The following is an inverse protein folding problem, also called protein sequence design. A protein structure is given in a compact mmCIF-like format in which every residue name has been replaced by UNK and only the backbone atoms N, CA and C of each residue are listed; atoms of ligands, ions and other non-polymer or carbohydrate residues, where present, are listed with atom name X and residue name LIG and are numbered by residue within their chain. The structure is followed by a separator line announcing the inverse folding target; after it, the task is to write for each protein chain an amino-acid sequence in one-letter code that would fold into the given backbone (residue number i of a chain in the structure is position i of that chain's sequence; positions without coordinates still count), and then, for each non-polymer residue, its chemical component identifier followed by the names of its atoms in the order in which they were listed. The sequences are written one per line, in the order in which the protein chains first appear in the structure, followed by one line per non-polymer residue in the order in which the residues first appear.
data_IF_418441346758
#
_entry.id   IF_418441346758
#
_cell.length_a   1.000
_cell.length_b   1.000
_cell.length_c   1.000
_cell.angle_alpha   90.00
_cell.angle_beta   90.00
_cell.angle_gamma   90.00
#
_symmetry.space_group_name_H-M   'P 1'
#
loop_
_entity.id
_entity.type
_entity.pdbx_description
1 polymer ?
#
# COMPACT_ATOMS: atom_id res chain seq x y z
N UNK A 1 -51.61 21.87 74.94
CA UNK A 1 -49.65 21.66 75.37
C UNK A 1 -49.23 21.23 74.01
N UNK A 2 -47.94 22.16 73.47
CA UNK A 2 -47.77 22.43 72.35
C UNK A 2 -46.62 22.11 71.83
N UNK A 3 -46.17 20.83 71.79
CA UNK A 3 -45.04 20.62 71.17
C UNK A 3 -44.18 20.83 70.18
N UNK A 4 -42.98 21.81 70.37
CA UNK A 4 -42.12 22.51 69.16
C UNK A 4 -41.57 21.06 68.61
N UNK A 5 -41.47 21.36 66.67
CA UNK A 5 -40.20 20.03 66.94
C UNK A 5 -39.27 20.94 65.97
N UNK A 6 -37.99 20.83 66.83
CA UNK A 6 -36.68 21.22 66.33
C UNK A 6 -36.15 20.63 65.31
N UNK A 7 -36.18 21.07 63.91
CA UNK A 7 -35.71 20.87 62.72
C UNK A 7 -34.08 20.72 62.95
N UNK A 8 -33.38 19.81 63.12
CA UNK A 8 -31.88 20.32 63.08
C UNK A 8 -31.57 20.00 61.79
N UNK A 9 -31.46 20.95 60.79
CA UNK A 9 -30.23 21.06 59.91
C UNK A 9 -28.78 20.34 59.66
N UNK A 10 -28.76 19.16 59.23
CA UNK A 10 -27.67 18.96 59.02
C UNK A 10 -27.08 19.42 57.84
N UNK A 11 -25.66 20.22 57.87
CA UNK A 11 -25.40 20.48 56.37
C UNK A 11 -24.15 19.47 56.23
N UNK A 12 -24.17 18.83 55.33
CA UNK A 12 -23.67 18.08 54.46
C UNK A 12 -22.50 19.09 53.98
N UNK A 13 -20.84 19.64 54.33
CA UNK A 13 -20.04 19.42 53.72
C UNK A 13 -19.25 18.75 53.00
N UNK A 14 -19.53 18.53 51.36
CA UNK A 14 -19.00 17.54 50.84
C UNK A 14 -17.54 18.59 49.92
N UNK A 15 -16.50 18.29 50.76
CA UNK A 15 -15.38 18.14 50.27
C UNK A 15 -14.72 17.95 48.91
N UNK A 16 -14.75 18.50 47.70
CA UNK A 16 -14.62 18.01 46.70
C UNK A 16 -13.13 18.77 47.02
N UNK A 17 -12.78 17.40 46.82
CA UNK A 17 -11.19 17.23 46.84
C UNK A 17 -10.94 17.64 45.30
N UNK A 18 -10.65 18.36 44.66
CA UNK A 18 -10.04 18.86 43.33
C UNK A 18 -8.85 18.03 43.00
N UNK A 19 -8.86 16.67 42.26
CA UNK A 19 -7.96 16.05 41.40
C UNK A 19 -7.37 16.88 40.53
N UNK A 20 -6.41 17.59 41.23
CA UNK A 20 -5.05 17.94 40.55
C UNK A 20 -5.04 17.61 39.77
N UNK A 21 -5.10 18.23 38.48
CA UNK A 21 -4.63 17.62 37.04
C UNK A 21 -2.89 17.78 37.24
N UNK A 22 -2.37 16.74 37.20
CA UNK A 22 -0.82 16.96 37.53
C UNK A 22 -0.03 17.44 36.27
N UNK A 23 -0.02 18.29 36.55
CA UNK A 23 0.90 19.13 34.61
C UNK A 23 2.25 18.22 34.94
N UNK A 24 1.65 17.02 33.68
CA UNK A 24 2.52 16.17 32.86
C UNK A 24 3.67 17.14 32.47
N UNK A 25 4.95 17.50 32.66
CA UNK A 25 5.90 17.94 32.37
C UNK A 25 6.08 16.84 31.13
N UNK A 26 6.00 18.02 30.04
CA UNK A 26 6.72 17.62 29.00
C UNK A 26 8.25 17.72 28.50
N UNK A 27 8.76 16.47 27.30
CA UNK A 27 9.91 16.37 26.91
C UNK A 27 10.80 16.26 28.40
N UNK A 28 10.60 15.44 28.88
CA UNK A 28 11.64 15.19 30.02
C UNK A 28 12.14 13.63 30.19
N UNK A 29 13.27 13.82 30.43
CA UNK A 29 14.37 12.68 30.65
C UNK A 29 14.61 12.02 31.65
N UNK A 30 15.13 11.05 31.72
CA UNK A 30 15.33 10.18 33.14
C UNK A 30 16.85 10.79 33.60
N UNK A 31 17.49 9.79 34.45
CA UNK A 31 19.24 10.07 34.73
C UNK A 31 20.34 9.84 33.76
N UNK A 32 19.65 9.22 32.94
CA UNK A 32 20.46 8.41 31.76
C UNK A 32 20.58 9.09 30.56
N UNK A 33 19.61 10.32 30.64
CA UNK A 33 19.07 11.10 29.77
C UNK A 33 18.02 10.65 28.44
N UNK A 34 17.38 9.51 28.69
CA UNK A 34 16.25 8.65 27.73
C UNK A 34 15.36 9.24 28.13
N UNK A 35 14.55 9.68 26.85
CA UNK A 35 13.17 9.85 26.84
C UNK A 35 11.98 9.53 27.36
N UNK A 36 10.90 9.89 28.78
CA UNK A 36 10.13 9.61 29.59
C UNK A 36 8.93 10.34 29.33
N UNK A 37 7.85 9.92 29.00
CA UNK A 37 6.64 10.34 29.12
C UNK A 37 5.97 11.23 27.83
N UNK A 38 5.61 12.27 27.74
CA UNK A 38 5.03 12.79 27.02
C UNK A 38 5.87 13.81 26.09
N UNK A 39 5.96 13.71 25.20
CA UNK A 39 7.00 14.48 24.12
C UNK A 39 6.17 15.29 23.08
N UNK A 40 6.83 16.26 22.47
CA UNK A 40 6.12 17.24 21.67
C UNK A 40 7.40 18.14 21.22
N UNK A 41 7.76 17.37 19.48
CA UNK A 41 8.81 18.43 19.05
C UNK A 41 8.18 19.41 18.07
N UNK A 42 9.02 20.56 17.39
CA UNK A 42 8.18 21.93 16.89
C UNK A 42 9.34 21.53 15.84
N UNK A 43 8.84 21.99 14.54
CA UNK A 43 9.17 22.59 13.54
C UNK A 43 9.96 24.07 13.76
N UNK A 44 10.91 24.57 12.92
CA UNK A 44 11.77 26.28 13.18
C UNK A 44 10.53 27.39 12.79
N UNK A 45 9.40 26.72 12.54
CA UNK A 45 8.15 27.40 12.29
C UNK A 45 7.63 27.75 13.04
N UNK A 46 7.86 26.86 14.59
CA UNK A 46 6.79 26.92 15.34
C UNK A 46 5.50 25.62 15.43
N UNK A 47 5.33 25.25 14.57
CA UNK A 47 3.92 24.17 14.07
C UNK A 47 4.81 22.48 15.07
N UNK A 48 3.96 21.91 15.30
CA UNK A 48 4.43 20.32 15.76
C UNK A 48 4.71 19.89 14.29
N UNK A 49 6.11 19.55 14.96
CA UNK A 49 6.53 18.37 14.06
C UNK A 49 5.86 17.00 14.76
N UNK A 50 5.51 16.36 15.92
CA UNK A 50 5.24 15.23 16.13
C UNK A 50 5.08 15.50 17.76
N UNK A 51 3.64 14.33 18.12
CA UNK A 51 3.64 14.75 19.78
C UNK A 51 3.35 12.99 20.24
N UNK A 52 4.05 12.97 20.93
CA UNK A 52 3.86 11.28 21.41
C UNK A 52 4.58 10.85 22.87
N UNK A 53 4.11 9.86 23.06
CA UNK A 53 5.05 9.16 24.21
C UNK A 53 6.07 8.58 24.18
N UNK A 54 7.40 8.54 25.10
CA UNK A 54 8.51 7.79 24.91
C UNK A 54 8.58 6.88 26.37
N UNK A 55 8.66 5.73 26.25
CA UNK A 55 9.23 4.79 27.47
C UNK A 55 11.12 4.33 27.08
N UNK A 56 12.02 4.85 27.91
CA UNK A 56 13.27 4.60 27.68
C UNK A 56 14.08 4.41 26.31
N UNK A 57 13.69 6.06 25.50
CA UNK A 57 13.48 6.52 24.52
C UNK A 57 12.87 6.07 23.18
N UNK A 58 11.87 4.57 23.58
CA UNK A 58 11.78 4.06 22.28
C UNK A 58 9.73 4.84 22.66
N UNK A 59 9.14 4.93 21.21
CA UNK A 59 7.55 5.47 21.67
C UNK A 59 6.72 4.41 21.94
N UNK A 60 5.77 4.88 22.60
CA UNK A 60 4.96 3.40 23.24
C UNK A 60 3.48 4.30 23.25
N UNK A 61 2.01 3.85 22.85
CA UNK A 61 1.41 4.04 22.49
C UNK A 61 1.11 4.87 21.36
N UNK A 62 0.05 6.13 21.64
CA UNK A 62 0.00 6.64 20.38
C UNK A 62 0.97 7.70 19.71
N UNK A 63 1.05 7.92 18.48
CA UNK A 63 2.39 8.98 18.28
C UNK A 63 1.87 9.28 17.10
N UNK A 64 1.68 10.87 17.01
CA UNK A 64 1.06 11.45 15.48
C UNK A 64 2.33 12.64 15.58
N UNK A 65 2.91 12.23 14.24
CA UNK A 65 3.27 13.18 13.64
C UNK A 65 2.59 14.33 12.39
N UNK A 66 3.10 15.37 11.70
CA UNK A 66 2.60 16.42 11.14
C UNK A 66 3.39 16.65 10.02
N UNK A 67 3.12 17.24 8.94
CA UNK A 67 3.59 17.94 8.17
C UNK A 67 3.51 19.27 8.62
N UNK A 68 4.83 20.25 7.75
CA UNK A 68 5.36 21.69 8.29
C UNK A 68 4.12 22.20 8.56
N UNK A 69 3.26 22.44 7.59
CA UNK A 69 1.85 23.24 7.53
C UNK A 69 1.10 22.72 8.34
N UNK A 70 1.09 22.35 9.33
CA UNK A 70 -0.08 21.55 10.21
C UNK A 70 -0.64 20.33 9.72
N UNK A 71 -1.03 19.93 8.47
CA UNK A 71 -1.58 18.69 8.35
C UNK A 71 -1.12 17.30 9.09
N UNK A 72 -2.18 16.29 9.81
CA UNK A 72 -1.78 15.12 10.17
C UNK A 72 -1.17 14.28 8.98
N UNK A 73 0.13 14.03 9.32
CA UNK A 73 0.90 13.18 8.12
C UNK A 73 1.33 11.53 8.36
N UNK A 74 0.71 11.41 10.26
CA UNK A 74 0.50 9.40 10.69
C UNK A 74 0.30 9.56 11.75
N UNK A 75 -0.76 8.41 12.00
CA UNK A 75 -1.14 8.07 13.59
C UNK A 75 -0.06 6.87 13.59
N UNK A 76 0.27 6.30 14.71
CA UNK A 76 1.64 5.38 14.92
C UNK A 76 1.00 4.71 16.21
N UNK A 77 0.28 3.64 16.04
CA UNK A 77 -0.34 3.34 17.90
C UNK A 77 1.16 2.25 18.26
N UNK A 78 2.32 2.41 19.15
CA UNK A 78 3.24 1.26 19.15
C UNK A 78 2.59 0.46 20.56
N UNK A 79 3.31 -0.43 20.55
CA UNK A 79 3.21 -1.78 21.13
C UNK A 79 4.21 -1.15 22.93
N UNK A 80 3.79 -1.84 23.73
CA UNK A 80 4.66 -1.17 25.06
C UNK A 80 5.91 -1.54 24.66
N UNK A 81 6.59 -2.13 24.07
CA UNK A 81 7.95 -1.95 23.50
C UNK A 81 8.61 -1.63 22.60
N UNK A 82 8.12 -0.68 22.00
CA UNK A 82 8.28 0.05 20.82
C UNK A 82 8.26 -0.14 19.50
N UNK A 83 8.11 -1.99 19.71
CA UNK A 83 8.95 -2.52 18.23
C UNK A 83 7.63 -2.95 17.25
N UNK A 84 6.77 -2.90 17.75
CA UNK A 84 5.73 -3.18 16.82
C UNK A 84 4.56 -1.60 16.44
N UNK A 85 4.33 -1.11 15.73
CA UNK A 85 3.04 -0.06 15.56
C UNK A 85 2.02 -0.21 14.39
N UNK A 86 0.89 0.03 14.34
CA UNK A 86 -0.19 -0.10 13.82
C UNK A 86 -0.44 1.35 13.15
N UNK A 87 0.17 0.93 11.90
CA UNK A 87 0.20 2.91 11.24
C UNK A 87 -1.73 2.74 10.17
N UNK A 88 -1.48 4.38 10.34
CA UNK A 88 -2.03 5.27 9.49
C UNK A 88 -1.09 5.83 9.07
N UNK A 89 -1.15 6.41 7.79
CA UNK A 89 -0.45 7.36 7.09
C UNK A 89 -1.76 7.91 5.97
N UNK A 90 -1.58 9.52 6.07
CA UNK A 90 -2.05 10.72 5.92
C UNK A 90 -1.48 11.09 4.19
N UNK A 91 -2.45 11.92 3.23
CA UNK A 91 -1.94 12.34 2.39
C UNK A 91 -2.30 14.37 3.08
N UNK A 92 -0.74 15.11 2.26
CA UNK A 92 -1.23 16.65 2.92
C UNK A 92 -2.54 17.28 2.61
N UNK A 93 -3.60 16.47 1.88
CA UNK A 93 -4.71 16.95 2.28
C UNK A 93 -5.91 16.38 2.89
N UNK A 94 -5.20 15.58 4.21
CA UNK A 94 -5.62 14.69 5.17
C UNK A 94 -6.61 13.58 4.74
N UNK A 95 -6.78 12.88 3.29
CA UNK A 95 -6.99 12.16 3.28
C UNK A 95 -6.12 10.58 3.65
N UNK A 96 -6.66 9.65 4.11
CA UNK A 96 -5.72 8.25 4.29
C UNK A 96 -5.28 8.22 2.90
N UNK A 97 -4.11 7.75 3.25
CA UNK A 97 -3.26 7.42 1.95
C UNK A 97 -2.61 5.73 2.31
N UNK A 98 -2.34 5.30 3.34
CA UNK A 98 -2.20 3.95 3.48
C UNK A 98 -2.43 3.27 4.94
N UNK A 99 -2.48 1.92 5.36
CA UNK A 99 -2.73 1.90 6.37
C UNK A 99 -1.88 0.45 6.30
N UNK A 100 -1.03 0.12 7.74
CA UNK A 100 -0.50 -1.51 7.85
C UNK A 100 0.49 -1.69 9.16
N UNK A 101 1.18 -2.27 9.01
CA UNK A 101 1.81 -2.74 10.47
C UNK A 101 3.37 -2.50 10.41
N UNK A 102 3.94 -1.95 11.19
CA UNK A 102 5.30 -2.13 10.68
C UNK A 102 6.14 -2.82 12.03
N UNK A 103 6.79 -3.35 11.95
CA UNK A 103 8.01 -4.67 12.80
C UNK A 103 9.58 -4.00 12.81
N UNK A 104 9.82 -3.20 14.52
CA UNK A 104 11.41 -2.57 14.01
C UNK A 104 11.47 -1.60 13.20
N UNK A 105 10.69 -0.64 13.02
CA UNK A 105 10.07 0.65 11.84
C UNK A 105 10.45 -0.16 10.28
N UNK A 106 10.08 -1.34 10.27
CA UNK A 106 10.24 -2.09 8.45
C UNK A 106 8.66 -2.35 8.29
N UNK A 107 7.96 -2.28 7.21
CA UNK A 107 6.99 -2.32 7.17
C UNK A 107 7.08 -4.14 7.06
N UNK A 108 5.48 -4.73 7.95
CA UNK A 108 5.16 -5.70 8.04
C UNK A 108 4.27 -6.65 7.64
N UNK A 109 3.86 -7.68 6.69
CA UNK A 109 2.20 -7.96 6.56
C UNK A 109 1.72 -7.39 5.42
N UNK A 110 0.64 -7.08 5.75
CA UNK A 110 -0.80 -6.74 4.64
C UNK A 110 -0.62 -5.31 4.93
N UNK A 111 -0.53 -4.00 3.74
CA UNK A 111 -0.39 -3.38 3.79
C UNK A 111 -1.44 -2.22 2.52
N UNK A 112 -1.94 -1.74 2.42
CA UNK A 112 -2.97 -0.93 1.75
C UNK A 112 -2.98 -0.02 1.70
N UNK A 113 -3.41 0.80 0.45
CA UNK A 113 -2.92 2.29 -0.02
C UNK A 113 -4.40 2.76 -0.75
N UNK A 114 -4.55 3.69 -0.48
CA UNK A 114 -5.86 4.55 -1.19
C UNK A 114 -5.19 5.89 -1.68
N UNK A 115 -6.74 6.12 -2.59
CA UNK A 115 -6.43 7.18 -3.20
C UNK A 115 -6.44 8.19 -2.70
N UNK A 116 -5.63 9.42 -3.15
CA UNK A 116 -5.21 10.74 -3.25
C UNK A 116 -6.32 11.77 -3.58
N UNK A 117 -7.27 11.57 -4.42
CA UNK A 117 -8.69 11.98 -5.29
C UNK A 117 -9.98 12.18 -4.25
N UNK A 118 -10.17 10.93 -3.59
CA UNK A 118 -10.87 10.33 -3.19
C UNK A 118 -11.21 9.53 -1.36
N UNK A 119 -11.76 9.81 -0.93
CA UNK A 119 -11.95 9.04 0.50
C UNK A 119 -12.38 7.29 0.31
N UNK A 120 -11.48 6.84 1.09
CA UNK A 120 -11.95 5.28 1.25
C UNK A 120 -11.85 3.89 0.06
N UNK A 121 -11.45 5.00 -1.21
CA UNK A 121 -11.08 4.24 -2.63
C UNK A 121 -9.58 3.59 -2.20
N UNK A 122 -9.85 2.16 -1.90
CA UNK A 122 -8.62 1.41 -2.21
C UNK A 122 -8.27 1.14 -3.48
N UNK A 123 -6.87 1.41 -3.85
CA UNK A 123 -6.21 1.52 -5.34
C UNK A 123 -5.19 0.38 -4.97
N UNK A 124 -4.85 -0.10 -4.05
CA UNK A 124 -3.56 -1.60 -3.68
C UNK A 124 -3.52 -2.11 -2.42
N UNK A 125 -3.48 -3.09 -2.92
CA UNK A 125 -2.74 -4.26 -0.93
C UNK A 125 -1.50 -4.49 -1.47
N UNK A 126 -0.92 -4.69 -0.44
CA UNK A 126 0.42 -5.13 -1.11
C UNK A 126 1.17 -6.14 0.60
N UNK A 127 1.52 -7.26 0.19
CA UNK A 127 2.62 -8.27 1.18
C UNK A 127 3.59 -7.64 1.76
N UNK A 128 4.40 -7.40 2.78
CA UNK A 128 5.29 -6.98 2.80
C UNK A 128 6.46 -7.77 4.01
N UNK A 129 7.26 -8.02 4.12
CA UNK A 129 8.37 -8.74 5.06
C UNK A 129 9.29 -7.73 4.91
N UNK A 130 9.73 -6.96 6.09
CA UNK A 130 10.99 -6.46 6.34
C UNK A 130 11.43 -5.36 5.32
N UNK A 131 10.29 -4.20 4.86
CA UNK A 131 10.06 -3.52 4.27
C UNK A 131 10.21 -4.13 2.60
N UNK A 132 10.09 -4.89 2.14
CA UNK A 132 10.33 -5.87 0.50
C UNK A 132 9.09 -6.42 0.56
N UNK A 133 8.53 -6.02 -0.46
CA UNK A 133 7.04 -6.69 -1.03
C UNK A 133 7.34 -8.14 -1.09
N UNK A 134 6.73 -9.07 -0.58
CA UNK A 134 7.19 -10.84 -0.37
C UNK A 134 5.54 -11.01 -0.07
N UNK A 135 5.01 -11.66 -1.36
CA UNK A 135 3.64 -12.12 -1.39
C UNK A 135 2.45 -11.20 -2.58
N UNK A 136 1.40 -11.56 -2.00
CA UNK A 136 0.72 -10.32 -3.17
C UNK A 136 0.22 -9.22 -3.10
N UNK A 137 0.64 -8.66 -4.18
CA UNK A 137 0.29 -7.16 -4.57
C UNK A 137 -0.87 -7.59 -5.15
N UNK A 138 -1.96 -6.91 -5.13
CA UNK A 138 -3.02 -6.31 -5.98
C UNK A 138 -3.39 -5.07 -6.44
N UNK A 139 -3.92 -4.77 -7.39
CA UNK A 139 -4.35 -3.16 -7.60
C UNK A 139 -5.89 -3.46 -8.29
N UNK A 140 -6.80 -2.20 -8.12
CA UNK A 140 -7.96 -2.37 -8.06
C UNK A 140 -7.92 -1.09 -8.88
N UNK A 141 -9.32 -1.51 -9.86
CA UNK A 141 -10.44 0.18 -10.75
C UNK A 141 -10.87 0.89 -9.22
N UNK A 142 -11.54 1.86 -9.84
CA UNK A 142 -12.30 2.84 -8.78
C UNK A 142 -13.12 2.07 -8.30
N UNK A 143 -14.06 0.95 -8.82
CA UNK A 143 -15.26 0.40 -8.05
C UNK A 143 -15.05 -0.79 -7.72
N UNK A 144 -13.57 -0.51 -7.09
CA UNK A 144 -12.87 -2.17 -6.12
C UNK A 144 -12.72 -3.07 -7.07
N UNK A 145 -12.84 -3.17 -8.28
CA UNK A 145 -12.80 -4.75 -8.61
C UNK A 145 -10.68 -4.77 -9.43
N UNK A 146 -10.72 -6.06 -9.16
CA UNK A 146 -9.14 -6.03 -9.62
C UNK A 146 -8.73 -6.00 -10.87
N UNK A 147 -7.63 -4.82 -10.97
CA UNK A 147 -7.06 -4.40 -12.43
C UNK A 147 -6.02 -5.72 -12.92
N UNK A 148 -5.05 -5.84 -11.58
CA UNK A 148 -3.49 -6.40 -11.44
C UNK A 148 -3.62 -7.25 -10.32
N UNK A 149 -3.28 -8.57 -10.04
CA UNK A 149 -2.77 -9.31 -9.14
C UNK A 149 -1.68 -9.92 -9.48
N UNK A 150 -0.31 -9.60 -8.89
CA UNK A 150 1.09 -10.31 -8.78
C UNK A 150 1.70 -10.51 -7.82
N UNK A 151 2.59 -12.09 -7.61
CA UNK A 151 3.62 -12.39 -6.93
C UNK A 151 4.83 -11.18 -6.53
N UNK A 152 5.11 -11.38 -5.14
CA UNK A 152 6.54 -10.71 -5.14
C UNK A 152 7.45 -11.74 -4.42
N UNK A 153 8.42 -11.38 -4.62
CA UNK A 153 9.49 -12.42 -3.46
C UNK A 153 10.91 -11.20 -3.16
N UNK A 154 10.79 -10.48 -2.40
CA UNK A 154 11.95 -9.57 -2.23
C UNK A 154 12.22 -8.90 -3.39
N UNK A 155 10.95 -7.98 -3.40
CA UNK A 155 11.18 -6.89 -4.44
C UNK A 155 10.78 -7.20 -5.45
N UNK A 156 11.60 -8.66 -6.36
CA UNK A 156 11.21 -9.16 -7.54
C UNK A 156 10.08 -9.36 -7.75
N UNK A 157 9.35 -9.26 -9.31
CA UNK A 157 8.04 -10.15 -9.24
C UNK A 157 8.57 -11.65 -9.20
N UNK A 158 7.53 -12.55 -8.95
CA UNK A 158 8.02 -14.11 -8.74
C UNK A 158 6.59 -15.22 -8.99
N UNK A 159 6.48 -15.83 -10.01
CA UNK A 159 5.14 -16.45 -10.04
C UNK A 159 3.84 -15.59 -10.93
N UNK A 160 2.71 -16.08 -10.60
CA UNK A 160 1.99 -15.52 -11.69
C UNK A 160 1.54 -14.18 -12.22
N UNK A 161 1.15 -13.91 -12.50
CA UNK A 161 1.02 -12.28 -13.15
C UNK A 161 -0.76 -12.22 -13.84
N UNK A 162 -1.62 -11.66 -13.42
CA UNK A 162 -2.66 -11.61 -13.94
C UNK A 162 -3.12 -9.84 -13.88
N UNK A 163 -3.77 -9.44 -15.45
CA UNK A 163 -4.41 -8.62 -15.48
C UNK A 163 -5.59 -8.63 -16.03
N UNK A 164 -6.49 -7.80 -15.61
CA UNK A 164 -7.76 -7.67 -15.90
C UNK A 164 -8.27 -6.14 -16.83
N UNK A 165 -9.32 -6.32 -17.83
CA UNK A 165 -10.67 -5.21 -17.75
C UNK A 165 -11.36 -4.70 -16.88
N UNK A 166 -12.18 -3.25 -16.84
CA UNK A 166 -12.54 -3.11 -16.10
C UNK A 166 -14.39 -3.70 -15.52
N UNK A 167 -14.40 -4.64 -16.41
CA UNK A 167 -15.71 -5.64 -16.86
C UNK A 167 -15.39 -6.76 -15.82
N UNK A 168 -13.66 -7.00 -15.47
CA UNK A 168 -13.33 -8.10 -15.02
C UNK A 168 -12.96 -9.32 -15.94
N UNK A 169 -12.99 -8.94 -17.07
CA UNK A 169 -12.31 -10.03 -18.39
C UNK A 169 -10.97 -10.25 -18.70
N UNK A 170 -10.40 -11.23 -18.34
CA UNK A 170 -9.00 -11.47 -18.44
C UNK A 170 -8.46 -10.23 -19.52
N UNK A 171 -7.12 -9.44 -19.07
CA UNK A 171 -6.39 -8.63 -20.25
C UNK A 171 -4.94 -9.57 -20.20
N UNK A 172 -4.44 -10.47 -19.36
CA UNK A 172 -3.23 -10.60 -19.34
C UNK A 172 -2.92 -11.37 -18.42
N UNK A 173 -2.35 -13.05 -18.95
CA UNK A 173 -2.16 -14.26 -17.56
C UNK A 173 -0.38 -14.02 -18.22
N UNK A 174 0.12 -14.28 -17.29
CA UNK A 174 2.04 -14.66 -17.62
C UNK A 174 2.38 -14.65 -15.97
N UNK A 175 3.59 -15.21 -16.39
CA UNK A 175 4.53 -15.47 -15.25
C UNK A 175 6.04 -15.20 -15.00
N UNK A 176 6.25 -14.67 -13.71
CA UNK A 176 7.65 -14.34 -13.97
C UNK A 176 8.49 -15.13 -12.65
N UNK A 177 10.26 -15.36 -13.10
CA UNK A 177 11.12 -15.59 -11.99
C UNK A 177 12.36 -14.72 -11.68
N UNK A 178 12.06 -14.47 -10.98
CA UNK A 178 13.45 -13.58 -10.02
C UNK A 178 13.03 -12.19 -11.03
N UNK A 179 12.30 -12.07 -11.50
CA UNK A 179 11.57 -10.47 -12.00
C UNK A 179 11.71 -10.66 -13.25
N UNK A 180 12.34 -11.90 -14.15
CA UNK A 180 12.06 -11.97 -15.49
C UNK A 180 10.70 -12.75 -15.90
N UNK A 181 10.25 -12.26 -17.09
CA UNK A 181 9.24 -13.10 -17.85
C UNK A 181 9.80 -14.73 -18.02
N UNK A 182 8.60 -15.36 -17.96
CA UNK A 182 9.49 -17.12 -17.67
C UNK A 182 7.94 -17.60 -17.64
N UNK A 183 7.77 -18.89 -18.97
CA UNK A 183 6.80 -19.34 -18.99
C UNK A 183 5.63 -18.96 -20.05
N UNK A 184 4.55 -18.75 -19.60
CA UNK A 184 2.95 -18.64 -20.74
C UNK A 184 3.07 -17.22 -20.74
N UNK A 185 2.80 -17.03 -22.27
CA UNK A 185 2.41 -15.61 -21.95
C UNK A 185 1.03 -15.32 -22.64
N UNK A 186 -0.13 -15.17 -21.96
CA UNK A 186 -1.55 -15.09 -22.67
C UNK A 186 -2.14 -13.82 -22.46
N UNK A 187 -2.25 -12.93 -24.01
CA UNK A 187 -3.31 -11.87 -23.84
C UNK A 187 -4.53 -11.77 -24.25
N UNK A 188 -5.61 -11.16 -24.32
CA UNK A 188 -6.99 -11.57 -24.29
C UNK A 188 -7.61 -9.81 -24.77
N UNK A 189 -8.21 -10.07 -25.70
CA UNK A 189 -9.56 -8.80 -26.06
C UNK A 189 -10.35 -8.85 -25.15
N UNK A 190 -11.07 -7.67 -25.16
CA UNK A 190 -11.96 -7.16 -24.20
C UNK A 190 -13.29 -8.76 -24.14
N UNK A 191 -13.29 -8.80 -25.21
CA UNK A 191 -14.38 -9.92 -25.29
C UNK A 191 -13.92 -11.61 -25.11
N UNK A 192 -12.63 -11.48 -24.31
CA UNK A 192 -12.36 -13.14 -24.16
C UNK A 192 -11.12 -13.73 -24.63
N UNK A 193 -11.80 -12.98 -25.87
CA UNK A 193 -11.31 -14.37 -26.71
C UNK A 193 -9.29 -13.93 -26.77
N UNK A 194 -8.66 -14.92 -26.93
CA UNK A 194 -7.16 -14.76 -27.33
C UNK A 194 -7.20 -13.79 -28.12
N UNK A 195 -5.63 -13.05 -27.96
CA UNK A 195 -5.05 -11.85 -29.38
C UNK A 195 -3.63 -12.65 -29.17
N UNK A 196 -3.05 -12.68 -28.14
CA UNK A 196 -1.31 -13.30 -28.53
C UNK A 196 -1.54 -14.49 -27.51
N UNK A 197 -0.95 -15.56 -27.91
CA UNK A 197 -0.23 -16.67 -27.29
C UNK A 197 1.16 -16.99 -27.65
N UNK A 198 1.91 -16.84 -26.14
CA UNK A 198 3.33 -17.01 -26.53
C UNK A 198 3.82 -18.04 -25.14
N UNK A 199 5.09 -18.29 -25.08
CA UNK A 199 5.87 -18.19 -23.96
C UNK A 199 6.95 -17.38 -24.07
N UNK A 200 7.42 -17.22 -23.09
CA UNK A 200 9.04 -16.33 -22.53
C UNK A 200 9.98 -17.37 -21.90
N UNK A 201 11.03 -17.12 -22.14
CA UNK A 201 12.06 -17.86 -21.08
C UNK A 201 13.21 -16.72 -20.89
N UNK A 202 13.92 -16.40 -19.65
CA UNK A 202 14.41 -15.10 -19.56
C UNK A 202 14.11 -13.93 -19.97
N UNK A 203 12.90 -13.26 -20.45
CA UNK A 203 12.55 -12.27 -20.62
C UNK A 203 12.42 -12.04 -22.26
N UNK A 204 12.76 -13.33 -23.01
CA UNK A 204 13.35 -13.59 -24.85
C UNK A 204 12.02 -14.46 -24.84
N UNK A 205 11.14 -14.25 -25.60
CA UNK A 205 10.71 -14.64 -26.27
C UNK A 205 10.86 -16.08 -27.07
N UNK A 206 10.05 -17.38 -26.88
CA UNK A 206 10.57 -18.66 -27.18
C UNK A 206 9.61 -19.69 -27.73
N UNK A 207 10.08 -20.23 -28.97
CA UNK A 207 8.65 -20.93 -29.33
C UNK A 207 7.72 -20.55 -30.00
N UNK A 208 6.88 -20.70 -30.29
CA UNK A 208 5.34 -20.67 -31.50
C UNK A 208 5.05 -18.86 -30.55
N UNK A 209 4.51 -18.15 -31.28
CA UNK A 209 3.90 -16.92 -31.02
C UNK A 209 2.86 -17.42 -32.09
N UNK A 210 1.91 -16.87 -31.28
CA UNK A 210 0.20 -16.80 -32.10
C UNK A 210 -0.54 -15.63 -31.97
N UNK A 211 -0.86 -15.11 -33.31
CA UNK A 211 -1.68 -13.62 -33.03
C UNK A 211 -2.75 -13.49 -33.53
N UNK A 212 -4.27 -13.24 -33.19
CA UNK A 212 -5.07 -13.64 -33.20
C UNK A 212 -5.93 -12.69 -33.76
N UNK A 213 -7.11 -12.43 -34.56
CA UNK A 213 -8.03 -11.38 -34.22
C UNK A 213 -9.53 -11.40 -33.58
N UNK A 214 -10.01 -10.12 -33.57
CA UNK A 214 -10.83 -10.08 -32.44
C UNK A 214 -12.19 -10.93 -32.81
N UNK A 215 -12.19 -11.42 -33.93
CA UNK A 215 -12.99 -12.74 -34.58
C UNK A 215 -12.87 -13.92 -34.20
N UNK A 216 -11.33 -14.41 -33.29
CA UNK A 216 -10.85 -15.68 -33.45
C UNK A 216 -10.27 -16.05 -34.26
N UNK A 217 -10.14 -15.59 -35.28
CA UNK A 217 -9.09 -16.35 -36.85
C UNK A 217 -7.85 -15.75 -36.23
N UNK A 218 -6.70 -16.57 -37.02
CA UNK A 218 -5.43 -16.20 -36.99
C UNK A 218 -4.93 -15.12 -37.82
N UNK A 219 -4.27 -14.34 -37.24
CA UNK A 219 -3.43 -13.06 -37.74
C UNK A 219 -2.45 -13.53 -38.44
N UNK A 220 -1.28 -14.14 -37.78
CA UNK A 220 -0.04 -14.50 -38.11
C UNK A 220 0.34 -15.34 -36.98
N UNK A 221 1.54 -16.57 -36.95
CA UNK A 221 2.35 -16.81 -36.68
C UNK A 221 3.73 -16.83 -36.72
N UNK A 222 4.40 -16.62 -35.35
CA UNK A 222 6.30 -16.86 -35.85
C UNK A 222 6.39 -17.73 -34.64
N UNK A 223 7.49 -18.65 -35.37
CA UNK A 223 8.59 -19.04 -34.18
C UNK A 223 9.49 -18.01 -33.60
N UNK A 224 10.02 -18.65 -32.77
CA UNK A 224 11.42 -17.23 -31.71
C UNK A 224 12.07 -18.75 -31.06
N UNK A 225 13.04 -18.58 -31.54
CA UNK A 225 14.18 -19.10 -30.51
C UNK A 225 15.41 -18.12 -30.15
N UNK A 226 15.73 -18.26 -28.36
CA UNK A 226 16.07 -17.26 -27.38
C UNK A 226 15.86 -15.90 -28.04
N UNK A 227 14.61 -15.58 -28.12
CA UNK A 227 14.29 -13.96 -28.48
C UNK A 227 14.18 -13.92 -30.03
N UNK A 228 14.82 -14.42 -31.12
CA UNK A 228 15.35 -14.42 -32.42
C UNK A 228 14.21 -15.26 -33.21
N UNK A 229 13.48 -14.39 -34.44
CA UNK A 229 12.37 -15.06 -35.19
C UNK A 229 12.89 -15.93 -36.15
N UNK A 230 12.35 -17.11 -36.40
CA UNK A 230 12.82 -17.94 -37.40
C UNK A 230 13.30 -17.40 -39.05
N UNK A 231 12.13 -16.62 -38.95
CA UNK A 231 11.48 -15.59 -40.52
C UNK A 231 11.94 -14.27 -40.71
N UNK A 232 13.28 -13.66 -40.99
CA UNK A 232 13.84 -12.40 -41.13
C UNK A 232 13.11 -11.70 -41.63
N UNK A 233 11.88 -11.83 -42.70
CA UNK A 233 11.23 -11.02 -43.91
C UNK A 233 10.11 -10.32 -43.13
N UNK A 234 9.73 -11.11 -42.33
CA UNK A 234 7.91 -11.26 -42.08
C UNK A 234 7.70 -10.15 -41.00
N UNK A 235 9.39 -9.86 -40.09
CA UNK A 235 9.97 -9.80 -39.18
C UNK A 235 9.48 -8.22 -38.13
N UNK A 236 10.06 -7.12 -39.20
CA UNK A 236 10.36 -6.30 -38.17
C UNK A 236 9.17 -5.43 -37.85
N UNK A 237 7.96 -5.78 -38.66
CA UNK A 237 6.38 -4.84 -38.56
C UNK A 237 6.02 -6.53 -37.59
N UNK A 238 6.42 -7.22 -37.70
CA UNK A 238 5.23 -7.83 -36.58
C UNK A 238 5.82 -7.94 -35.27
N UNK A 239 7.09 -7.86 -35.34
CA UNK A 239 7.74 -7.59 -34.07
C UNK A 239 7.61 -6.05 -33.20
N UNK A 240 7.53 -5.19 -34.07
CA UNK A 240 7.31 -3.73 -33.97
C UNK A 240 5.54 -3.84 -33.40
N UNK A 241 4.88 -4.52 -34.19
CA UNK A 241 3.16 -4.78 -33.75
C UNK A 241 3.03 -5.34 -32.60
N UNK A 242 3.89 -6.60 -32.11
CA UNK A 242 3.83 -7.03 -30.76
C UNK A 242 4.58 -6.74 -29.95
N UNK A 243 5.99 -5.62 -30.15
CA UNK A 243 6.06 -5.06 -29.12
C UNK A 243 4.86 -3.68 -28.50
N UNK A 244 4.44 -3.08 -29.14
CA UNK A 244 3.51 -2.44 -29.32
C UNK A 244 2.27 -3.07 -28.10
N UNK A 245 1.83 -4.08 -28.59
CA UNK A 245 0.49 -4.85 -27.95
C UNK A 245 1.24 -4.88 -26.45
N UNK A 246 2.12 -5.33 -26.30
CA UNK A 246 3.13 -5.74 -25.27
C UNK A 246 2.78 -4.62 -24.02
N UNK A 247 3.75 -3.40 -24.81
CA UNK A 247 3.67 -1.87 -23.99
C UNK A 247 2.41 -1.63 -23.73
N UNK A 248 1.03 -1.72 -24.38
CA UNK A 248 -0.13 -1.26 -24.03
C UNK A 248 -0.90 -2.85 -23.15
N UNK A 249 -0.23 -3.78 -22.54
CA UNK A 249 -0.92 -4.61 -22.16
C UNK A 249 -0.48 -4.56 -20.57
N UNK A 250 0.99 -3.91 -20.40
CA UNK A 250 1.94 -4.26 -19.68
C UNK A 250 1.97 -2.51 -18.55
N UNK A 251 1.63 -1.51 -19.20
CA UNK A 251 1.88 -0.30 -18.68
C UNK A 251 0.61 -0.17 -17.32
N UNK A 252 1.24 -0.47 -16.01
CA UNK A 252 -0.25 0.00 -14.96
C UNK A 252 0.82 0.91 -14.13
N UNK A 253 0.67 2.11 -14.36
CA UNK A 253 1.14 2.66 -13.29
C UNK A 253 1.85 2.01 -11.58
N UNK A 254 2.79 2.78 -11.13
CA UNK A 254 2.90 2.00 -9.44
C UNK A 254 1.76 3.38 -8.76
N UNK A 255 0.30 2.86 -8.42
CA UNK A 255 -0.30 3.43 -7.28
C UNK A 255 -0.38 3.92 -5.79
N UNK A 256 1.04 3.06 -5.46
CA UNK A 256 1.46 3.58 -4.34
C UNK A 256 2.16 4.68 -4.18
N UNK A 257 3.02 4.57 -5.69
CA UNK A 257 3.79 5.72 -5.66
C UNK A 257 3.24 7.65 -6.07
N UNK A 258 1.87 7.55 -7.03
CA UNK A 258 1.36 8.49 -7.56
C UNK A 258 -0.02 8.61 -6.36
N UNK A 259 -0.94 7.67 -5.99
CA UNK A 259 -2.23 8.02 -5.61
C UNK A 259 -3.10 8.28 -6.02
N UNK A 260 -2.83 8.14 -7.61
CA UNK A 260 -3.88 8.18 -8.16
C UNK A 260 -4.80 6.42 -9.04
N UNK A 261 -5.91 6.69 -9.30
CA UNK A 261 -6.92 6.25 -9.56
C UNK A 261 -6.92 6.15 -11.05
N UNK A 262 -6.80 4.71 -11.83
CA UNK A 262 -6.98 3.90 -12.85
C UNK A 262 -8.59 4.04 -13.42
#
# INVERSE_FOLDING_TARGET
MNFKAITVCLLLVISVSGLSQTDQSINQTDKEGKKQGHWIKKYPNGNIMYDGYFVNDKPSGEFKRYYEEKPLKSVLVFSKDGTEAIATLYYPNGLVASTGKYVNQLKEGKWRFFSIMANDILISEAEYSKDKKNGLVAKYYQDGKAAEKLFYKNDLKHGECVKYYPDGTLTLRTNYINGNLNGKFEAFFENGRPEILGQYKDNLRDGPWLIYKKDGSLKFKTEYSAGVPDNSKIDIYQSDYLDSLERNKVRIADPEKTGEIW
#
